data_IF_629508189959
#
_entry.id   IF_629508189959
#
_cell.length_a   1.000
_cell.length_b   1.000
_cell.length_c   1.000
_cell.angle_alpha   90.00
_cell.angle_beta   90.00
_cell.angle_gamma   90.00
#
_symmetry.space_group_name_H-M   'P 1'
#
loop_
_entity.id
_entity.type
_entity.pdbx_description
1 polymer ?
#
# COMPACT_ATOMS: atom_id res chain seq x y z
N UNK A 1 17.81 -54.00 22.00
CA UNK A 1 17.36 -54.29 20.46
C UNK A 1 15.66 -53.98 20.56
N UNK A 2 15.11 -53.57 19.57
CA UNK A 2 13.98 -53.01 19.16
C UNK A 2 14.07 -52.45 17.71
N UNK A 3 14.85 -53.41 16.74
CA UNK A 3 14.64 -53.07 15.71
C UNK A 3 13.76 -53.65 14.71
N UNK A 4 12.98 -52.36 14.10
CA UNK A 4 12.32 -53.06 12.93
C UNK A 4 11.03 -53.41 12.63
N UNK A 5 10.08 -53.29 12.24
CA UNK A 5 8.99 -53.68 11.62
C UNK A 5 8.04 -52.30 11.01
N UNK A 6 8.33 -51.62 10.42
CA UNK A 6 7.88 -50.78 9.78
C UNK A 6 7.67 -50.72 8.30
N UNK A 7 8.12 -51.88 7.60
CA UNK A 7 8.31 -52.06 6.47
C UNK A 7 6.78 -52.81 5.55
N UNK A 8 6.14 -51.60 5.37
CA UNK A 8 4.91 -51.86 5.13
C UNK A 8 3.52 -50.40 4.65
N UNK A 9 4.09 -50.06 5.23
CA UNK A 9 3.52 -47.94 5.17
C UNK A 9 3.90 -47.40 3.39
N UNK A 10 3.03 -47.17 2.95
CA UNK A 10 3.00 -46.65 1.74
C UNK A 10 3.93 -45.37 1.72
N UNK A 11 5.32 -45.12 0.91
CA UNK A 11 6.19 -43.99 1.16
C UNK A 11 5.15 -42.03 1.39
N UNK A 12 4.95 -42.02 2.30
CA UNK A 12 4.19 -41.16 2.69
C UNK A 12 4.48 -39.79 2.04
N UNK A 13 4.02 -39.22 1.00
CA UNK A 13 4.28 -38.16 -0.14
C UNK A 13 3.68 -37.15 0.62
N UNK A 14 4.47 -35.85 1.07
CA UNK A 14 3.46 -34.91 1.76
C UNK A 14 2.58 -34.45 0.49
N UNK A 15 1.33 -33.32 0.83
CA UNK A 15 0.81 -32.91 0.18
C UNK A 15 1.38 -31.74 -0.49
N UNK A 16 1.16 -31.33 -2.10
CA UNK A 16 2.20 -30.25 -2.88
C UNK A 16 1.79 -29.11 -1.72
N UNK A 17 0.81 -28.74 -0.71
CA UNK A 17 1.01 -27.20 -0.10
C UNK A 17 2.14 -27.73 0.99
N UNK A 18 2.06 -28.94 1.85
CA UNK A 18 3.08 -29.05 2.80
C UNK A 18 4.48 -29.25 2.23
N UNK A 19 4.57 -29.44 1.23
CA UNK A 19 5.83 -29.48 0.28
C UNK A 19 6.23 -28.43 0.04
N UNK A 20 5.32 -27.14 -0.56
CA UNK A 20 5.55 -25.30 -0.48
C UNK A 20 5.90 -24.99 0.30
N UNK A 21 5.37 -25.00 1.78
CA UNK A 21 5.56 -24.57 3.01
C UNK A 21 6.79 -25.26 3.84
N UNK A 22 7.72 -26.25 3.09
CA UNK A 22 9.15 -26.58 3.34
C UNK A 22 10.00 -25.76 2.73
N UNK A 23 9.50 -25.04 1.83
CA UNK A 23 10.65 -24.38 0.48
C UNK A 23 11.29 -23.07 1.71
N UNK A 24 12.38 -22.68 1.16
CA UNK A 24 13.40 -21.81 2.14
C UNK A 24 12.45 -20.16 2.04
N UNK A 25 12.21 -19.19 3.10
CA UNK A 25 11.35 -18.71 2.44
C UNK A 25 12.06 -17.25 2.22
N UNK A 26 13.28 -16.77 1.97
CA UNK A 26 13.85 -15.89 0.95
C UNK A 26 14.06 -16.51 -0.20
N UNK A 27 14.25 -17.55 -0.51
CA UNK A 27 14.11 -18.21 -2.07
C UNK A 27 12.50 -18.06 -2.97
N UNK A 28 11.69 -18.73 -2.26
CA UNK A 28 10.12 -17.81 -1.91
C UNK A 28 9.85 -16.55 -2.26
N UNK A 29 10.37 -15.78 -1.68
CA UNK A 29 10.47 -14.24 -1.68
C UNK A 29 11.15 -13.97 -3.65
N UNK A 30 12.36 -14.50 -3.38
CA UNK A 30 13.17 -14.43 -4.75
C UNK A 30 12.47 -14.55 -6.19
N UNK A 31 11.52 -15.93 -5.79
CA UNK A 31 10.82 -15.97 -6.72
C UNK A 31 9.85 -15.73 -7.35
N UNK A 32 9.41 -15.11 -6.16
CA UNK A 32 8.01 -13.79 -6.66
C UNK A 32 8.68 -12.88 -7.17
N UNK A 33 9.70 -12.49 -6.82
CA UNK A 33 10.55 -10.56 -7.25
C UNK A 33 10.92 -11.04 -8.68
N UNK A 34 11.28 -12.14 -8.93
CA UNK A 34 12.15 -12.30 -10.19
C UNK A 34 11.37 -13.05 -11.27
N UNK A 35 10.30 -14.19 -10.72
CA UNK A 35 9.17 -15.02 -11.11
C UNK A 35 7.16 -14.29 -11.53
N UNK A 36 7.84 -13.44 -11.24
CA UNK A 36 5.78 -13.20 -10.86
C UNK A 36 5.04 -12.37 -12.33
N UNK A 37 5.99 -11.81 -13.02
CA UNK A 37 5.42 -12.00 -14.24
C UNK A 37 6.51 -11.77 -15.25
N UNK A 38 6.41 -11.88 -16.37
CA UNK A 38 7.60 -11.39 -17.37
C UNK A 38 7.91 -10.00 -17.58
N UNK A 39 6.75 -9.07 -17.56
CA UNK A 39 7.03 -7.74 -17.49
C UNK A 39 7.50 -7.55 -16.40
N UNK A 40 8.59 -6.44 -16.59
CA UNK A 40 9.30 -5.77 -15.48
C UNK A 40 8.53 -4.49 -14.95
N UNK A 41 7.73 -4.37 -15.77
CA UNK A 41 6.53 -2.99 -15.29
C UNK A 41 5.81 -3.73 -14.12
N UNK A 42 5.32 -5.00 -13.93
CA UNK A 42 4.21 -5.64 -13.38
C UNK A 42 4.98 -6.37 -12.32
N UNK A 43 6.21 -7.05 -12.38
CA UNK A 43 7.47 -7.39 -11.16
C UNK A 43 7.46 -5.88 -10.31
N UNK A 44 7.83 -4.61 -10.99
CA UNK A 44 7.86 -3.60 -10.24
C UNK A 44 6.85 -3.12 -9.04
N UNK A 45 5.45 -2.89 -10.02
CA UNK A 45 4.17 -2.76 -8.98
C UNK A 45 4.24 -3.99 -8.38
N UNK A 46 3.73 -5.20 -8.45
CA UNK A 46 3.83 -6.02 -7.60
C UNK A 46 5.00 -6.32 -6.26
N UNK A 47 6.04 -6.19 -6.44
CA UNK A 47 7.05 -6.50 -5.48
C UNK A 47 6.78 -5.07 -4.60
N UNK A 48 6.53 -3.62 -5.61
CA UNK A 48 6.32 -2.43 -4.24
C UNK A 48 5.01 -2.87 -3.54
N UNK A 49 4.13 -3.66 -4.24
CA UNK A 49 3.02 -3.67 -3.34
C UNK A 49 3.04 -4.70 -2.15
N UNK A 50 4.08 -5.83 -2.42
CA UNK A 50 4.30 -6.81 -1.97
C UNK A 50 4.98 -6.03 -0.50
N UNK A 51 5.92 -4.83 -0.67
CA UNK A 51 7.12 -4.29 0.52
C UNK A 51 5.98 -3.67 1.14
N UNK A 52 4.88 -2.97 0.53
CA UNK A 52 4.16 -1.76 1.24
C UNK A 52 2.64 -2.59 2.32
N UNK A 53 2.18 -3.25 1.57
CA UNK A 53 1.65 -4.36 2.12
C UNK A 53 2.48 -5.33 3.94
N UNK A 54 3.88 -6.18 3.42
CA UNK A 54 4.16 -6.29 4.94
C UNK A 54 4.59 -5.63 5.44
N UNK A 55 5.01 -4.37 5.22
CA UNK A 55 5.21 -3.05 6.43
C UNK A 55 4.14 -2.01 6.71
N UNK A 56 2.78 -2.64 6.25
CA UNK A 56 1.44 -2.39 6.89
C UNK A 56 1.01 -3.17 7.50
N UNK A 57 1.57 -4.71 7.46
CA UNK A 57 1.34 -5.52 8.72
C UNK A 57 1.69 -5.41 9.57
N UNK A 58 2.86 -4.67 10.04
CA UNK A 58 3.36 -4.63 10.98
C UNK A 58 3.27 -3.58 11.58
N UNK A 59 3.09 -2.51 10.54
CA UNK A 59 2.36 -1.33 11.00
C UNK A 59 3.30 -0.54 11.96
N UNK A 60 2.60 0.51 13.14
CA UNK A 60 3.09 1.19 14.05
C UNK A 60 4.36 0.68 14.37
N UNK A 61 4.77 -0.38 14.61
CA UNK A 61 5.85 -1.18 15.37
C UNK A 61 6.79 -0.52 14.61
N UNK A 62 6.62 -1.14 13.51
CA UNK A 62 7.91 -0.31 12.56
C UNK A 62 8.30 0.71 12.19
N UNK A 63 7.10 1.62 12.19
CA UNK A 63 7.30 2.65 11.93
C UNK A 63 6.21 3.97 12.33
N UNK A 64 6.48 4.72 13.06
CA UNK A 64 5.16 5.71 13.23
C UNK A 64 4.45 6.27 11.97
N UNK A 65 5.18 6.55 10.61
CA UNK A 65 4.23 6.48 10.04
C UNK A 65 4.20 5.51 8.71
N UNK A 66 3.10 4.62 8.69
CA UNK A 66 2.52 3.93 7.87
C UNK A 66 2.49 3.86 6.75
N UNK A 67 3.17 4.06 5.68
CA UNK A 67 2.57 4.07 4.42
C UNK A 67 1.24 3.32 3.69
N UNK A 68 0.31 4.08 3.14
CA UNK A 68 -0.97 3.46 2.31
C UNK A 68 -0.47 3.27 1.01
N UNK A 69 -1.46 2.03 0.15
CA UNK A 69 -0.50 1.78 -1.03
C UNK A 69 -2.47 1.87 -1.61
N UNK A 70 -2.62 2.60 -2.77
CA UNK A 70 -3.44 2.48 -3.70
C UNK A 70 -2.58 1.83 -5.14
N UNK A 71 -3.00 0.62 -5.78
CA UNK A 71 -2.86 0.40 -7.02
C UNK A 71 -4.01 1.38 -8.13
N UNK A 72 -3.01 1.79 -9.15
CA UNK A 72 -4.23 2.23 -9.95
C UNK A 72 -3.62 2.01 -11.51
N UNK A 73 -5.01 1.72 -12.12
CA UNK A 73 -4.81 0.83 -13.41
C UNK A 73 -6.04 1.37 -14.23
N UNK A 74 -5.97 1.24 -15.68
CA UNK A 74 -7.05 1.39 -16.30
C UNK A 74 -8.44 0.63 -16.36
N UNK A 75 -8.60 -0.34 -15.86
CA UNK A 75 -9.42 -1.60 -15.53
C UNK A 75 -10.30 -1.14 -14.87
N UNK A 76 -11.47 -2.31 -14.81
CA UNK A 76 -12.40 -2.04 -13.26
C UNK A 76 -11.60 -2.75 -12.10
N UNK A 77 -11.43 -2.04 -11.03
CA UNK A 77 -10.70 -2.46 -9.62
C UNK A 77 -11.06 -3.46 -9.13
N UNK A 78 -12.29 -4.24 -9.17
CA UNK A 78 -12.50 -5.44 -8.89
C UNK A 78 -11.79 -6.77 -9.69
N UNK A 79 -10.88 -6.74 -10.65
CA UNK A 79 -10.27 -7.37 -11.46
C UNK A 79 -8.94 -7.09 -11.23
N UNK A 80 -8.07 -6.71 -10.26
CA UNK A 80 -6.96 -6.06 -10.44
C UNK A 80 -6.18 -7.39 -9.87
N UNK A 81 -5.21 -8.33 -10.27
CA UNK A 81 -4.37 -9.41 -9.97
C UNK A 81 -3.46 -9.43 -8.59
N UNK A 82 -2.68 -7.76 -8.87
CA UNK A 82 -1.95 -7.50 -7.98
C UNK A 82 -2.85 -6.70 -6.45
N UNK A 83 -4.12 -6.45 -6.53
CA UNK A 83 -4.78 -6.33 -5.35
C UNK A 83 -5.80 -7.56 -5.20
N UNK A 84 -5.86 -8.68 -5.47
CA UNK A 84 -5.95 -9.70 -5.42
C UNK A 84 -4.88 -10.61 -4.74
N UNK A 85 -3.52 -10.77 -5.32
CA UNK A 85 -2.44 -10.84 -4.44
C UNK A 85 -2.27 -10.40 -3.13
N UNK A 86 -2.33 -8.87 -2.89
CA UNK A 86 -2.23 -8.40 -1.62
C UNK A 86 -3.29 -8.83 -0.47
N UNK A 87 -4.91 -9.10 -1.01
CA UNK A 87 -5.78 -9.00 -0.11
C UNK A 87 -5.06 -10.32 0.22
N UNK A 88 -5.36 -11.50 -0.05
CA UNK A 88 -4.64 -12.74 0.42
C UNK A 88 -3.24 -12.85 1.12
N UNK A 89 -2.79 -11.76 1.08
CA UNK A 89 -1.27 -11.53 2.31
C UNK A 89 -2.06 -10.78 4.07
N UNK A 90 -3.10 -9.87 3.46
CA UNK A 90 -3.09 -8.79 4.43
C UNK A 90 -4.78 -8.92 5.17
N UNK A 91 -5.22 -9.70 3.88
CA UNK A 91 -6.75 -9.56 4.55
C UNK A 91 -7.18 -10.91 5.03
N UNK A 92 -8.03 -11.48 6.14
CA UNK A 92 -8.69 -12.50 6.37
C UNK A 92 -9.91 -12.54 6.70
N UNK A 93 -10.78 -13.32 5.61
CA UNK A 93 -12.19 -12.71 5.50
C UNK A 93 -12.88 -13.17 7.20
N UNK A 94 -12.28 -14.30 7.41
CA UNK A 94 -13.17 -15.44 8.48
C UNK A 94 -12.21 -14.64 10.07
N UNK A 95 -11.48 -13.41 10.13
CA UNK A 95 -11.35 -12.07 10.83
C UNK A 95 -12.16 -11.48 11.44
N UNK A 96 -13.02 -10.83 10.09
CA UNK A 96 -13.95 -9.80 10.08
C UNK A 96 -15.69 -10.33 10.40
N UNK A 97 -15.71 -11.59 10.40
CA UNK A 97 -17.44 -11.77 10.10
C UNK A 97 -17.75 -12.04 11.56
N UNK A 98 -18.99 -11.87 11.77
CA UNK A 98 -19.66 -11.95 12.76
C UNK A 98 -19.26 -13.82 13.59
N UNK A 99 -19.16 -13.61 15.15
CA UNK A 99 -18.90 -15.13 15.07
C UNK A 99 -19.22 -15.05 16.64
N UNK A 100 -19.58 -16.62 16.72
CA UNK A 100 -19.90 -16.97 18.79
C UNK A 100 -18.77 -17.00 19.02
N UNK A 101 -17.68 -16.53 20.08
CA UNK A 101 -17.25 -16.98 20.98
C UNK A 101 -17.22 -18.79 21.98
N UNK A 102 -15.96 -19.05 21.63
CA UNK A 102 -15.70 -20.53 22.43
C UNK A 102 -15.04 -20.12 23.50
N UNK A 103 -14.44 -18.51 24.20
CA UNK A 103 -13.86 -18.24 25.53
C UNK A 103 -14.18 -16.90 25.85
N UNK A 104 -14.07 -16.47 27.38
CA UNK A 104 -13.94 -14.93 27.20
C UNK A 104 -15.45 -14.42 27.81
N UNK A 105 -15.64 -13.19 28.53
CA UNK A 105 -16.88 -12.69 29.25
C UNK A 105 -18.04 -12.97 28.38
N UNK A 106 -17.97 -12.90 27.11
CA UNK A 106 -18.97 -13.42 26.07
C UNK A 106 -19.09 -14.86 25.42
N UNK A 107 -18.86 -15.58 25.97
CA UNK A 107 -18.46 -16.95 25.16
C UNK A 107 -20.08 -17.20 25.37
N UNK A 108 -20.44 -18.33 24.15
CA UNK A 108 -22.02 -18.64 23.51
C UNK A 108 -22.77 -18.12 24.18
N UNK A 109 -22.47 -16.47 23.44
CA UNK A 109 -23.87 -15.51 23.44
C UNK A 109 -24.20 -15.09 22.04
N UNK A 110 -25.38 -15.06 21.59
CA UNK A 110 -25.31 -14.81 20.44
C UNK A 110 -25.26 -13.71 19.69
N UNK A 111 -24.87 -13.59 18.34
CA UNK A 111 -24.35 -12.57 17.75
C UNK A 111 -25.32 -11.10 17.73
N UNK A 112 -26.49 -11.37 17.79
CA UNK A 112 -27.75 -10.44 17.62
C UNK A 112 -27.30 -9.57 19.23
N UNK A 113 -26.95 -10.09 20.34
CA UNK A 113 -26.90 -9.42 21.50
C UNK A 113 -26.05 -8.75 21.68
N UNK A 114 -24.38 -8.84 21.08
CA UNK A 114 -23.33 -7.97 21.13
C UNK A 114 -23.72 -6.33 20.83
N UNK A 115 -24.39 -6.09 19.98
CA UNK A 115 -24.80 -4.40 19.62
C UNK A 115 -24.85 -4.05 21.46
N UNK A 116 -26.42 -4.22 21.77
CA UNK A 116 -26.50 -4.15 22.87
C UNK A 116 -25.39 -4.44 24.28
N UNK A 117 -25.07 -4.95 23.95
CA UNK A 117 -23.70 -5.53 25.04
C UNK A 117 -22.35 -4.57 25.19
N UNK A 118 -22.55 -3.95 23.88
CA UNK A 118 -21.25 -3.09 23.80
C UNK A 118 -21.97 -1.91 24.65
N UNK A 119 -23.18 -1.40 23.82
CA UNK A 119 -24.35 0.29 24.39
C UNK A 119 -23.61 -0.19 25.84
N UNK A 120 -24.46 -0.88 26.83
CA UNK A 120 -24.27 -1.05 28.06
C UNK A 120 -23.01 -0.60 28.52
N UNK A 121 -22.17 -1.73 28.02
CA UNK A 121 -20.73 -1.32 28.53
C UNK A 121 -19.91 -0.37 28.60
N UNK A 122 -20.31 0.16 27.13
CA UNK A 122 -19.77 1.42 26.65
C UNK A 122 -20.46 2.60 27.98
N UNK A 123 -21.42 2.90 27.86
CA UNK A 123 -22.57 3.45 29.01
C UNK A 123 -22.08 3.68 30.48
N UNK A 124 -21.95 1.92 30.75
CA UNK A 124 -21.39 1.92 32.25
C UNK A 124 -19.96 2.13 32.55
N UNK A 125 -18.99 2.44 31.09
CA UNK A 125 -17.59 2.70 31.23
C UNK A 125 -17.61 4.21 31.98
N UNK A 126 -18.59 4.92 30.34
CA UNK A 126 -18.36 6.30 30.54
C UNK A 126 -19.22 7.19 32.00
N UNK A 127 -19.80 6.42 32.77
CA UNK A 127 -20.71 6.91 33.95
C UNK A 127 -19.47 7.07 34.89
N UNK A 128 -18.27 6.22 34.82
CA UNK A 128 -17.69 5.27 35.92
C UNK A 128 -16.25 7.02 35.57
N UNK A 129 -16.33 7.76 34.68
CA UNK A 129 -15.15 8.61 34.07
C UNK A 129 -13.99 8.02 33.86
N UNK A 130 -12.67 9.07 33.65
CA UNK A 130 -11.65 8.25 33.14
C UNK A 130 -10.91 7.79 34.51
N UNK A 131 -11.08 8.81 35.69
CA UNK A 131 -10.18 8.72 36.89
C UNK A 131 -11.19 7.78 37.59
N UNK A 132 -10.45 6.65 37.82
CA UNK A 132 -10.93 5.41 38.82
C UNK A 132 -10.11 6.06 40.48
N UNK A 133 -10.35 7.09 41.32
CA UNK A 133 -9.81 7.33 42.18
C UNK A 133 -10.22 6.26 43.17
N UNK A 134 -8.80 5.89 43.62
CA UNK A 134 -8.37 5.00 44.71
C UNK A 134 -9.32 3.31 45.11
N UNK A 135 -10.33 2.89 44.18
CA UNK A 135 -11.24 2.09 44.36
C UNK A 135 -11.06 1.20 43.80
N UNK A 136 -10.68 -0.24 44.41
CA UNK A 136 -10.25 -1.56 43.59
C UNK A 136 -11.90 -1.87 43.01
N UNK A 137 -12.81 -1.69 43.69
CA UNK A 137 -14.10 -2.47 43.09
C UNK A 137 -13.94 -1.61 41.54
N UNK A 138 -13.99 -0.11 42.04
CA UNK A 138 -14.46 0.67 40.70
C UNK A 138 -13.86 0.31 39.13
N UNK A 139 -12.40 0.18 40.06
CA UNK A 139 -11.68 -0.83 39.04
C UNK A 139 -11.74 -1.95 38.36
N UNK A 140 -12.11 -2.55 39.45
CA UNK A 140 -12.55 -4.06 38.93
C UNK A 140 -13.67 -4.33 37.84
N UNK A 141 -14.84 -3.14 38.33
CA UNK A 141 -15.95 -3.06 37.42
C UNK A 141 -15.61 -2.43 36.03
N UNK A 142 -14.80 -1.52 35.89
CA UNK A 142 -14.39 -0.85 34.96
C UNK A 142 -13.31 -1.73 33.72
N UNK A 143 -12.59 -2.27 34.44
CA UNK A 143 -12.20 -3.67 33.55
C UNK A 143 -13.23 -4.67 33.14
N UNK A 144 -14.34 -5.33 33.61
CA UNK A 144 -15.16 -6.05 33.45
C UNK A 144 -16.15 -5.17 32.14
N UNK A 145 -16.29 -3.98 32.09
CA UNK A 145 -16.97 -3.26 30.95
C UNK A 145 -16.10 -2.88 30.11
N UNK A 146 -14.78 -3.08 30.31
CA UNK A 146 -14.16 -2.87 28.91
C UNK A 146 -13.83 -4.19 27.78
N UNK A 147 -13.42 -5.20 29.43
CA UNK A 147 -13.14 -6.72 28.50
C UNK A 147 -14.89 -7.13 27.94
N UNK A 148 -15.76 -6.98 28.57
CA UNK A 148 -17.02 -7.06 27.53
C UNK A 148 -17.54 -6.42 26.68
N UNK A 149 -17.11 -4.92 26.39
CA UNK A 149 -17.47 -4.49 25.30
C UNK A 149 -16.52 -4.91 24.14
N UNK A 150 -15.11 -5.34 24.13
CA UNK A 150 -14.51 -5.80 23.59
C UNK A 150 -14.44 -6.89 22.88
N UNK A 151 -14.96 -7.77 24.14
CA UNK A 151 -15.61 -9.49 23.55
C UNK A 151 -16.83 -9.25 22.79
N UNK A 152 -17.96 -8.55 23.40
CA UNK A 152 -18.80 -8.27 22.07
C UNK A 152 -19.11 -7.44 21.16
N UNK A 153 -17.70 -6.55 20.75
CA UNK A 153 -17.01 -6.05 19.83
C UNK A 153 -16.65 -7.39 18.80
N UNK A 154 -15.89 -8.31 19.46
CA UNK A 154 -15.34 -9.25 18.66
C UNK A 154 -16.43 -10.37 17.94
N UNK A 155 -17.54 -10.16 18.96
CA UNK A 155 -18.63 -11.30 18.07
C UNK A 155 -19.44 -10.62 16.97
N UNK A 156 -19.27 -9.29 17.05
CA UNK A 156 -20.17 -8.40 16.38
C UNK A 156 -19.67 -8.27 14.95
N UNK A 157 -18.46 -7.71 14.98
CA UNK A 157 -17.50 -7.50 13.73
C UNK A 157 -15.88 -8.58 13.93
N UNK A 158 -16.17 -9.35 14.01
CA UNK A 158 -14.93 -9.99 14.42
C UNK A 158 -13.83 -9.11 14.71
N UNK A 159 -12.77 -9.29 14.76
CA UNK A 159 -11.37 -9.03 14.86
C UNK A 159 -10.20 -8.86 13.97
N UNK A 160 -9.11 -8.63 13.75
CA UNK A 160 -7.95 -8.31 12.97
C UNK A 160 -7.57 -7.24 12.63
N UNK A 161 -6.63 -6.65 11.92
CA UNK A 161 -6.02 -5.65 11.56
C UNK A 161 -6.19 -5.43 10.06
N UNK A 162 -6.92 -5.76 9.41
CA UNK A 162 -7.47 -5.30 8.66
C UNK A 162 -8.85 -5.59 8.50
N UNK A 163 -9.42 -4.51 7.67
CA UNK A 163 -10.74 -4.51 7.52
C UNK A 163 -11.34 -3.79 6.05
N UNK A 164 -12.53 -4.53 5.36
CA UNK A 164 -12.96 -3.55 4.63
C UNK A 164 -13.80 -2.14 4.97
N UNK A 165 -13.39 -1.38 4.18
CA UNK A 165 -13.42 -0.03 4.45
C UNK A 165 -14.54 0.57 4.74
N UNK A 166 -15.75 0.06 4.06
CA UNK A 166 -17.05 0.50 4.46
C UNK A 166 -17.61 0.11 5.98
N UNK A 167 -17.10 -1.17 6.42
CA UNK A 167 -17.46 -1.84 7.16
C UNK A 167 -16.56 -1.83 8.64
N UNK A 168 -15.51 -0.52 8.41
CA UNK A 168 -14.50 -0.02 9.25
C UNK A 168 -15.13 1.03 10.44
N UNK A 169 -16.27 2.07 9.78
CA UNK A 169 -16.86 2.87 10.68
C UNK A 169 -17.94 2.58 11.39
N UNK A 170 -18.22 2.18 12.44
CA UNK A 170 -18.98 2.37 14.02
C UNK A 170 -19.38 3.88 13.69
N UNK A 171 -21.21 3.90 13.71
CA UNK A 171 -21.57 5.25 13.95
C UNK A 171 -20.99 5.56 15.41
N UNK A 172 -21.39 4.93 16.68
CA UNK A 172 -21.46 5.33 17.96
C UNK A 172 -20.07 5.67 18.44
N UNK A 173 -19.28 4.38 17.78
CA UNK A 173 -17.89 3.96 18.25
C UNK A 173 -16.45 4.43 17.33
N UNK A 174 -17.09 4.96 16.15
CA UNK A 174 -15.56 5.59 14.92
C UNK A 174 -15.31 4.50 14.49
N UNK A 175 -13.88 4.57 14.56
CA UNK A 175 -13.39 3.75 13.63
C UNK A 175 -12.62 2.41 14.68
N UNK A 176 -13.45 1.00 13.84
CA UNK A 176 -13.05 -0.11 14.58
C UNK A 176 -11.76 -0.52 14.30
N UNK A 177 -10.60 0.05 15.09
CA UNK A 177 -9.15 -0.43 14.99
C UNK A 177 -8.72 -1.57 16.11
N UNK A 178 -7.17 -2.59 15.85
CA UNK A 178 -6.91 -3.45 16.74
C UNK A 178 -6.69 -2.78 18.21
N UNK A 179 -6.34 -3.63 19.03
CA UNK A 179 -5.67 -3.10 20.28
C UNK A 179 -4.79 -2.37 20.59
N UNK A 180 -3.88 -2.04 19.01
CA UNK A 180 -2.75 -1.17 19.12
C UNK A 180 -3.44 0.43 18.93
N UNK A 181 -4.90 0.48 18.11
CA UNK A 181 -5.41 1.32 17.57
C UNK A 181 -4.79 1.61 16.11
N UNK A 182 -4.77 0.43 15.57
CA UNK A 182 -4.06 0.54 14.26
C UNK A 182 -5.13 -0.60 12.92
N UNK A 183 -5.31 -0.15 11.58
CA UNK A 183 -5.59 -0.98 11.02
C UNK A 183 -5.55 -0.60 9.62
N UNK A 184 -5.41 -1.76 8.75
CA UNK A 184 -5.45 -1.60 7.09
C UNK A 184 -6.62 -1.75 7.19
N UNK A 185 -7.38 -0.52 6.32
CA UNK A 185 -8.06 -0.26 5.28
C UNK A 185 -8.07 -0.93 4.27
N UNK A 186 -9.05 -1.56 3.68
CA UNK A 186 -9.39 -2.45 2.78
C UNK A 186 -10.32 -1.81 1.77
N UNK A 187 -9.84 -1.74 0.55
CA UNK A 187 -10.54 -1.37 -0.76
C UNK A 187 -11.66 -3.02 -1.63
N UNK A 188 -11.96 -3.81 -0.69
CA UNK A 188 -12.14 -5.34 -1.14
C UNK A 188 -13.33 -5.21 -2.16
N UNK A 189 -13.97 -3.88 -2.47
CA UNK A 189 -15.48 -4.17 -3.38
C UNK A 189 -15.80 -3.03 -3.45
N UNK A 190 -16.84 -2.67 -4.71
CA UNK A 190 -17.59 -1.20 -5.03
C UNK A 190 -17.85 -0.54 -3.92
N UNK A 191 -18.24 -1.21 -2.92
CA UNK A 191 -19.13 -0.10 -1.98
C UNK A 191 -17.69 0.70 -1.00
N UNK A 192 -16.73 -0.58 -0.63
CA UNK A 192 -15.79 0.32 -0.09
C UNK A 192 -15.00 1.52 -0.71
N UNK A 193 -15.02 0.98 -2.13
CA UNK A 193 -14.41 2.31 -3.38
C UNK A 193 -14.95 3.49 -3.39
N UNK A 194 -16.44 3.31 -3.29
CA UNK A 194 -17.56 4.31 -3.53
C UNK A 194 -17.74 4.95 -2.48
N UNK A 195 -17.17 4.56 -0.71
CA UNK A 195 -17.76 4.88 0.60
C UNK A 195 -16.23 5.65 0.63
N UNK A 196 -14.82 5.42 0.31
CA UNK A 196 -13.98 5.59 0.17
C UNK A 196 -13.76 7.20 -0.43
N UNK A 197 -14.23 7.20 -1.57
CA UNK A 197 -14.29 8.09 -2.61
C UNK A 197 -15.05 9.62 -1.73
N UNK A 198 -16.10 9.05 -1.56
CA UNK A 198 -17.36 10.20 -1.16
C UNK A 198 -16.58 10.52 0.47
N UNK A 199 -16.07 10.04 1.27
CA UNK A 199 -15.53 10.01 2.69
C UNK A 199 -14.28 11.54 1.70
N UNK A 200 -13.23 10.78 1.05
CA UNK A 200 -12.38 12.09 0.59
C UNK A 200 -13.08 12.96 -0.15
N UNK A 201 -14.33 13.65 -0.16
CA UNK A 201 -14.65 14.70 -0.83
C UNK A 201 -15.56 15.25 0.10
N UNK A 202 -16.34 14.52 0.74
CA UNK A 202 -17.17 15.42 1.98
C UNK A 202 -16.65 14.80 3.17
N UNK A 203 -15.87 14.19 3.88
CA UNK A 203 -15.58 13.57 5.42
C UNK A 203 -13.70 14.12 5.49
N UNK A 204 -13.54 14.02 4.88
CA UNK A 204 -11.41 13.84 5.28
C UNK A 204 -11.18 13.91 6.26
N UNK A 205 -11.81 14.50 6.82
CA UNK A 205 -11.55 14.61 8.64
C UNK A 205 -11.24 13.05 9.24
N UNK A 206 -12.49 12.38 8.93
CA UNK A 206 -11.86 10.96 8.94
C UNK A 206 -11.07 9.94 8.70
N UNK A 207 -9.94 10.56 7.41
CA UNK A 207 -9.15 9.55 7.07
C UNK A 207 -7.91 10.73 7.81
N UNK A 208 -7.45 12.31 7.71
CA UNK A 208 -6.69 13.11 8.43
C UNK A 208 -6.88 12.72 9.44
N UNK A 209 -7.92 12.67 10.75
CA UNK A 209 -7.82 12.83 12.00
C UNK A 209 -9.07 11.42 12.80
N UNK A 210 -8.40 10.00 12.01
CA UNK A 210 -9.08 8.86 12.62
C UNK A 210 -9.73 8.57 13.57
N UNK A 211 -10.92 8.49 14.16
CA UNK A 211 -11.10 8.73 15.82
C UNK A 211 -12.07 7.37 15.90
N UNK A 212 -11.55 6.77 16.92
CA UNK A 212 -12.28 5.39 17.60
C UNK A 212 -12.42 5.36 18.97
N UNK A 213 -12.43 4.23 19.54
CA UNK A 213 -12.74 3.69 21.14
C UNK A 213 -11.21 3.47 21.18
N UNK A 214 -10.53 3.70 22.06
CA UNK A 214 -9.72 2.99 22.80
C UNK A 214 -9.42 2.09 23.53
N UNK A 215 -8.80 0.80 24.20
CA UNK A 215 -8.92 -0.26 24.99
C UNK A 215 -10.00 0.23 26.08
N UNK A 216 -9.69 1.45 26.96
CA UNK A 216 -10.46 2.17 27.82
C UNK A 216 -11.78 2.72 27.74
N UNK A 217 -12.44 2.57 26.59
CA UNK A 217 -13.54 2.67 26.05
C UNK A 217 -14.00 4.61 26.15
N UNK A 218 -12.79 5.46 25.78
CA UNK A 218 -12.66 6.53 25.66
C UNK A 218 -12.48 6.94 23.96
N UNK A 219 -13.10 8.05 22.89
CA UNK A 219 -12.25 8.20 21.99
C UNK A 219 -10.97 8.42 22.25
N UNK A 220 -10.26 8.57 20.90
CA UNK A 220 -8.72 8.66 20.86
C UNK A 220 -8.67 8.47 19.28
N UNK A 221 -7.38 8.96 18.84
CA UNK A 221 -6.91 9.13 17.47
C UNK A 221 -6.65 7.51 17.53
N UNK A 222 -6.73 7.64 15.77
CA UNK A 222 -6.43 6.19 15.71
C UNK A 222 -5.19 6.05 14.48
N UNK A 223 -4.65 5.16 14.21
CA UNK A 223 -3.72 4.88 12.73
C UNK A 223 -4.29 4.31 11.62
N UNK A 224 -4.59 4.62 10.79
CA UNK A 224 -4.76 3.94 9.50
C UNK A 224 -3.71 4.01 8.09
N UNK A 225 -3.65 2.56 7.69
CA UNK A 225 -3.12 2.90 6.05
C UNK A 225 -4.39 2.21 5.45
N UNK A 226 -4.30 2.86 4.24
CA UNK A 226 -5.45 2.06 2.88
C UNK A 226 -4.43 0.98 1.93
N UNK A 227 -5.48 0.41 1.79
CA UNK A 227 -4.83 -0.59 1.19
C UNK A 227 -5.78 -1.19 -0.14
N UNK A 228 -5.48 -1.32 -1.59
CA UNK A 228 -6.64 -1.73 -2.45
C UNK A 228 -5.98 -1.29 -3.52
N UNK A 229 -7.00 -1.30 -4.55
CA UNK A 229 -6.98 -0.59 -6.17
C UNK A 229 -7.50 0.35 -6.18
N UNK A 230 -7.77 0.68 -7.27
CA UNK A 230 -8.98 2.35 -7.55
C UNK A 230 -8.45 2.17 -9.20
N UNK A 231 -9.75 2.70 -9.60
CA UNK A 231 -9.63 3.47 -10.86
C UNK A 231 -8.90 5.19 -10.65
N UNK A 232 -8.77 5.27 -11.96
CA UNK A 232 -8.47 6.34 -12.34
C UNK A 232 -8.55 7.55 -11.17
N UNK A 233 -7.88 8.33 -10.66
CA UNK A 233 -8.34 9.47 -9.98
C UNK A 233 -8.53 10.52 -10.62
N UNK A 234 -10.06 11.13 -10.39
CA UNK A 234 -10.71 12.53 -11.13
C UNK A 234 -9.21 13.96 -10.35
N UNK A 235 -9.14 14.43 -11.06
CA UNK A 235 -8.20 15.88 -10.32
C UNK A 235 -8.29 15.96 -9.05
N UNK A 236 -9.96 16.47 -8.82
CA UNK A 236 -9.91 16.65 -7.27
C UNK A 236 -9.78 15.64 -6.27
N UNK A 237 -10.15 14.38 -6.77
CA UNK A 237 -9.42 13.17 -5.87
C UNK A 237 -8.14 13.19 -5.39
N UNK A 238 -7.29 13.48 -6.09
CA UNK A 238 -6.05 13.63 -5.95
C UNK A 238 -5.03 14.88 -5.53
N UNK A 239 -5.84 15.92 -5.10
CA UNK A 239 -5.97 16.86 -4.69
C UNK A 239 -6.10 16.68 -3.00
N UNK A 240 -7.29 16.05 -2.56
CA UNK A 240 -7.91 15.53 -1.37
C UNK A 240 -7.19 14.72 -0.88
N UNK A 241 -6.00 13.09 -2.00
CA UNK A 241 -5.27 12.55 -1.38
C UNK A 241 -3.89 13.13 -1.34
N UNK A 242 -3.24 14.14 -2.16
CA UNK A 242 -2.25 15.14 -1.41
C UNK A 242 -2.36 15.85 -0.67
N UNK A 243 -3.72 16.30 0.12
CA UNK A 243 -3.46 17.40 1.48
C UNK A 243 -3.90 16.16 2.26
N UNK A 244 -3.92 14.82 2.27
CA UNK A 244 -4.16 13.96 3.19
C UNK A 244 -2.66 13.74 4.36
N UNK A 245 -1.57 14.51 3.87
CA UNK A 245 -0.41 14.13 4.68
C UNK A 245 0.14 13.31 5.37
N UNK A 246 -0.76 11.97 4.55
CA UNK A 246 0.19 10.60 5.20
C UNK A 246 0.37 10.27 3.66
N UNK A 247 1.94 9.07 3.92
CA UNK A 247 2.52 8.70 2.88
C UNK A 247 1.57 7.70 1.87
N UNK A 248 1.08 8.48 1.17
CA UNK A 248 0.20 7.34 0.15
C UNK A 248 0.73 7.55 -1.36
N UNK A 249 1.01 6.37 -1.70
CA UNK A 249 1.73 5.64 -2.87
C UNK A 249 0.54 5.56 -3.64
N UNK A 250 0.07 6.02 -4.84
CA UNK A 250 -0.94 5.83 -6.21
C UNK A 250 0.01 5.04 -7.19
N UNK A 251 0.40 3.72 -7.20
CA UNK A 251 1.24 2.91 -7.74
C UNK A 251 0.32 2.62 -9.20
N UNK A 252 1.02 3.34 -10.29
CA UNK A 252 0.69 3.01 -11.50
C UNK A 252 0.83 1.68 -12.24
N UNK A 253 -0.01 0.99 -12.94
CA UNK A 253 0.05 -0.54 -13.35
C UNK A 253 -0.52 -0.36 -14.51
N UNK A 254 -0.45 -1.64 -15.05
CA UNK A 254 -0.99 -2.01 -16.81
C UNK A 254 -1.80 -3.25 -16.67
N UNK A 255 -1.19 -4.27 -15.67
CA UNK A 255 -1.26 -5.41 -15.25
C UNK A 255 -2.93 -6.08 -15.61
N UNK A 256 -3.25 -6.87 -16.67
CA UNK A 256 -4.89 -7.10 -16.47
C UNK A 256 -4.52 -8.89 -16.71
N UNK A 257 -3.34 -9.67 -16.37
CA UNK A 257 -3.00 -11.08 -16.78
C UNK A 257 -3.15 -11.33 -15.09
N UNK A 258 -3.43 -12.85 -14.61
CA UNK A 258 -3.29 -13.56 -13.41
C UNK A 258 -1.73 -13.66 -13.42
N UNK A 259 -1.39 -12.53 -12.05
CA UNK A 259 0.04 -12.90 -11.16
C UNK A 259 0.21 -14.51 -11.06
N UNK A 260 1.93 -14.90 -11.67
CA UNK A 260 2.62 -16.22 -11.55
C UNK A 260 3.16 -16.18 -10.03
N UNK A 261 2.05 -16.86 -9.19
CA UNK A 261 2.45 -17.13 -7.56
C UNK A 261 2.47 -18.79 -7.10
N UNK A 262 3.83 -19.24 -8.10
CA UNK A 262 4.11 -20.53 -7.63
C UNK A 262 3.86 -21.37 -6.46
N UNK A 263 4.09 -19.93 -5.19
CA UNK A 263 4.61 -21.27 -3.82
C UNK A 263 3.13 -20.09 -3.09
N UNK A 264 2.55 -19.37 -3.33
CA UNK A 264 1.74 -18.55 -2.69
C UNK A 264 1.18 -18.61 -1.18
N UNK A 265 0.98 -19.76 -0.96
CA UNK A 265 1.18 -20.59 0.37
C UNK A 265 1.84 -20.03 1.48
N UNK A 266 3.45 -20.51 1.07
CA UNK A 266 4.62 -20.03 1.61
C UNK A 266 4.68 -18.35 2.20
N UNK A 267 3.91 -17.80 1.15
CA UNK A 267 3.96 -16.10 0.91
C UNK A 267 3.24 -15.57 2.05
N UNK A 268 1.96 -16.57 1.91
CA UNK A 268 0.96 -15.95 3.03
C UNK A 268 1.91 -16.52 4.55
N UNK A 269 1.88 -17.58 4.80
CA UNK A 269 2.30 -17.92 5.83
C UNK A 269 3.70 -17.45 6.16
N UNK A 270 4.47 -16.63 5.58
CA UNK A 270 5.61 -15.58 5.55
C UNK A 270 4.93 -14.22 5.59
N UNK A 271 3.70 -14.04 5.33
CA UNK A 271 3.27 -12.62 5.62
C UNK A 271 2.43 -12.84 7.25
N UNK A 272 1.88 -13.88 7.38
CA UNK A 272 1.10 -14.27 8.62
C UNK A 272 1.99 -14.53 10.13
N UNK A 273 3.66 -14.70 9.62
CA UNK A 273 4.18 -14.86 11.02
C UNK A 273 4.62 -13.53 10.75
N UNK A 274 5.29 -12.76 9.80
CA UNK A 274 5.74 -11.55 10.12
C UNK A 274 5.32 -10.66 10.84
N UNK A 275 3.34 -10.67 10.34
CA UNK A 275 2.57 -9.86 11.29
C UNK A 275 2.86 -9.88 12.40
N UNK A 276 3.44 -11.07 13.09
CA UNK A 276 3.54 -11.52 14.83
C UNK A 276 4.61 -11.32 15.44
N UNK A 277 5.92 -11.04 14.47
CA UNK A 277 7.30 -11.10 14.62
C UNK A 277 7.22 -9.77 15.67
N UNK A 278 7.93 -10.05 16.21
CA UNK A 278 8.79 -8.69 16.97
C UNK A 278 10.03 -8.35 16.27
N UNK A 279 9.62 -7.07 15.68
CA UNK A 279 10.68 -6.56 14.91
C UNK A 279 11.23 -5.52 15.35
N UNK A 280 12.67 -4.96 15.11
CA UNK A 280 13.08 -3.69 15.72
C UNK A 280 12.83 -2.52 14.65
N UNK A 281 12.30 -1.36 14.82
CA UNK A 281 11.46 -0.16 14.95
C UNK A 281 12.43 -0.17 13.46
N UNK A 282 12.38 0.95 12.65
CA UNK A 282 13.23 1.40 11.39
C UNK A 282 13.17 2.81 11.55
N UNK A 283 14.21 3.38 11.85
CA UNK A 283 14.52 4.37 11.48
C UNK A 283 15.01 5.20 10.23
N UNK A 284 14.74 6.35 10.27
CA UNK A 284 15.14 6.88 8.64
C UNK A 284 16.55 7.22 8.75
N UNK A 285 16.76 6.81 7.67
CA UNK A 285 18.36 6.83 7.41
C UNK A 285 18.61 8.23 6.87
N UNK A 286 19.42 8.92 7.23
CA UNK A 286 20.28 10.17 6.69
C UNK A 286 20.94 10.22 5.44
N UNK A 287 20.96 8.68 4.88
CA UNK A 287 21.78 8.44 3.87
C UNK A 287 21.31 7.51 3.27
N UNK A 288 20.70 7.57 2.06
CA UNK A 288 20.05 6.70 0.87
C UNK A 288 21.06 5.71 -0.08
N UNK A 289 21.12 4.81 -0.54
CA UNK A 289 22.03 4.09 -1.09
C UNK A 289 22.57 4.66 -2.00
N UNK A 290 24.17 4.88 -2.30
CA UNK A 290 24.48 5.27 -3.54
C UNK A 290 24.75 4.51 -4.81
N UNK A 291 24.03 4.06 -5.49
CA UNK A 291 23.69 3.21 -6.70
C UNK A 291 23.57 4.65 -7.95
N UNK A 292 24.16 4.40 -8.78
CA UNK A 292 23.41 5.38 -9.91
C UNK A 292 22.54 5.21 -10.20
N UNK A 293 21.70 4.28 -10.08
CA UNK A 293 19.99 4.48 -10.46
C UNK A 293 19.51 4.76 -9.28
N UNK A 294 20.06 4.80 -8.04
CA UNK A 294 19.22 5.41 -6.60
C UNK A 294 19.30 6.99 -6.84
N UNK A 295 20.64 7.25 -7.26
CA UNK A 295 20.64 8.59 -7.74
C UNK A 295 20.18 9.14 -8.68
N UNK A 296 19.34 8.68 -9.42
CA UNK A 296 18.71 8.86 -10.68
C UNK A 296 17.05 9.04 -10.51
N UNK A 297 16.82 8.08 -9.63
CA UNK A 297 15.66 8.04 -8.77
C UNK A 297 15.19 9.20 -7.91
N UNK A 298 16.31 9.31 -6.84
CA UNK A 298 16.42 10.82 -6.01
C UNK A 298 16.24 11.62 -6.83
N UNK A 299 16.89 12.18 -7.92
CA UNK A 299 16.69 13.46 -8.43
C UNK A 299 15.58 13.55 -9.38
N UNK A 300 14.94 12.31 -9.68
CA UNK A 300 13.37 12.55 -10.73
C UNK A 300 12.60 12.85 -9.17
N UNK A 301 12.67 12.29 -8.50
CA UNK A 301 11.73 12.47 -7.15
C UNK A 301 11.94 13.61 -6.26
N UNK A 302 13.00 14.41 -6.21
CA UNK A 302 12.72 15.25 -5.78
C UNK A 302 12.56 16.66 -6.60
N UNK A 303 12.71 16.92 -7.67
CA UNK A 303 11.93 17.73 -8.68
C UNK A 303 10.40 17.60 -8.78
N UNK A 304 9.94 16.61 -7.78
CA UNK A 304 8.46 16.40 -8.07
C UNK A 304 8.14 16.78 -6.99
N UNK A 305 8.82 16.40 -6.04
CA UNK A 305 8.16 16.57 -4.44
C UNK A 305 8.20 18.07 -4.11
N UNK A 306 8.94 18.96 -4.58
CA UNK A 306 9.13 20.57 -4.74
C UNK A 306 8.08 20.79 -5.44
N UNK A 307 7.39 20.66 -5.61
CA UNK A 307 5.67 21.07 -6.29
C UNK A 307 4.68 20.07 -5.94
N UNK A 308 4.58 19.76 -4.76
CA UNK A 308 3.93 19.04 -3.64
C UNK A 308 3.65 20.08 -2.71
N UNK A 309 2.50 19.74 -1.80
CA UNK A 309 2.34 20.53 -0.22
C UNK A 309 3.52 19.74 0.97
N UNK A 310 3.82 20.93 1.25
CA UNK A 310 5.84 20.09 2.42
C UNK A 310 5.21 19.21 3.25
N UNK A 311 3.90 18.75 3.91
CA UNK A 311 3.74 17.62 4.59
C UNK A 311 3.78 15.89 3.88
N UNK A 312 2.86 16.48 3.04
CA UNK A 312 3.12 15.35 1.76
C UNK A 312 4.36 14.77 1.47
N UNK A 313 5.07 16.15 0.96
CA UNK A 313 6.80 15.58 0.42
C UNK A 313 7.15 15.37 1.36
N UNK A 314 7.51 15.71 2.35
CA UNK A 314 8.14 15.33 3.81
C UNK A 314 7.63 13.47 4.00
N UNK A 315 6.17 13.60 4.21
CA UNK A 315 5.91 12.03 4.60
C UNK A 315 6.53 11.44 3.39
N UNK A 316 6.46 11.58 1.82
CA UNK A 316 6.75 10.88 0.76
C UNK A 316 8.29 10.60 1.33
N UNK A 317 9.13 11.35 1.23
CA UNK A 317 10.62 11.88 2.03
C UNK A 317 10.93 10.64 3.00
N UNK A 318 10.12 10.73 3.79
CA UNK A 318 10.65 9.84 5.38
C UNK A 318 10.15 8.18 4.87
N UNK A 319 9.22 8.01 4.23
CA UNK A 319 9.10 7.15 4.00
C UNK A 319 10.19 6.26 2.93
N UNK A 320 10.99 7.35 1.96
CA UNK A 320 11.98 6.28 0.98
C UNK A 320 12.84 6.20 1.84
N UNK A 321 13.60 7.54 2.48
CA UNK A 321 14.27 7.10 3.88
C UNK A 321 14.17 6.09 4.73
N UNK A 322 13.12 5.44 4.86
CA UNK A 322 13.29 4.12 5.84
C UNK A 322 13.21 2.75 4.97
N UNK A 323 12.84 2.71 3.40
CA UNK A 323 12.59 2.10 3.05
C UNK A 323 13.84 1.21 2.72
N UNK A 324 15.16 1.59 2.79
CA UNK A 324 16.33 0.42 3.10
C UNK A 324 16.41 -0.44 4.10
N UNK A 325 15.82 0.45 5.35
CA UNK A 325 15.95 -0.40 6.39
C UNK A 325 14.71 -1.32 6.60
N UNK A 326 13.33 -1.09 5.28
CA UNK A 326 12.94 -2.14 5.93
C UNK A 326 12.88 -3.50 4.60
N UNK A 327 13.62 -3.04 3.84
CA UNK A 327 13.69 -4.41 2.68
C UNK A 327 14.88 -5.04 3.65
N UNK A 328 15.57 -4.37 4.34
CA UNK A 328 16.52 -5.65 5.31
C UNK A 328 15.63 -6.30 6.11
N UNK A 329 14.83 -5.58 6.55
CA UNK A 329 14.00 -6.52 8.02
C UNK A 329 13.38 -7.37 7.03
N UNK A 330 12.90 -7.25 6.09
CA UNK A 330 11.26 -7.96 5.44
C UNK A 330 12.71 -9.44 4.88
N UNK A 331 13.62 -9.18 4.46
CA UNK A 331 14.72 -10.58 4.28
C UNK A 331 15.29 -10.91 5.06
N UNK A 332 15.82 -10.22 6.04
CA UNK A 332 16.76 -10.86 6.93
C UNK A 332 15.53 -12.30 8.28
N UNK A 333 14.44 -11.26 7.84
CA UNK A 333 13.40 -12.26 8.91
C UNK A 333 13.35 -13.47 7.49
N UNK A 334 12.99 -13.23 6.62
CA UNK A 334 12.56 -14.74 5.81
C UNK A 334 13.69 -15.54 5.28
N UNK A 335 15.04 -14.76 5.76
CA UNK A 335 16.82 -15.90 5.47
C UNK A 335 16.93 -15.96 6.93
N UNK A 336 16.61 -16.18 8.12
CA UNK A 336 16.85 -16.21 9.45
C UNK A 336 17.24 -17.60 9.84
N UNK A 337 16.99 -18.14 8.94
CA UNK A 337 17.15 -19.72 9.77
C UNK A 337 18.02 -20.18 8.52
N UNK A 338 18.62 -19.92 7.10
CA UNK A 338 19.06 -20.61 6.32
C UNK A 338 19.69 -19.96 4.63
N UNK A 339 19.48 -18.49 4.74
CA UNK A 339 19.63 -17.62 4.03
C UNK A 339 21.28 -17.48 4.36
N UNK A 340 22.36 -17.36 2.58
CA UNK A 340 23.06 -17.50 2.63
C UNK A 340 23.64 -15.47 2.80
N UNK A 341 24.48 -14.58 3.06
CA UNK A 341 24.69 -13.14 3.08
C UNK A 341 24.94 -13.23 1.69
N UNK A 342 25.29 -13.22 0.66
CA UNK A 342 25.20 -13.45 -0.46
C UNK A 342 24.21 -12.97 -1.39
N UNK A 343 23.32 -14.04 -1.06
CA UNK A 343 22.08 -14.03 -1.78
C UNK A 343 20.62 -13.18 -0.97
N UNK A 344 20.97 -13.16 0.52
CA UNK A 344 20.32 -12.01 1.32
C UNK A 344 20.33 -10.92 0.74
N UNK A 345 21.70 -10.28 0.65
CA UNK A 345 22.18 -8.73 0.14
C UNK A 345 21.91 -8.46 -1.21
N UNK A 346 21.80 -9.86 -2.28
CA UNK A 346 21.52 -9.59 -3.59
C UNK A 346 19.87 -9.39 -3.62
N UNK A 347 19.10 -10.21 -2.59
CA UNK A 347 17.41 -9.77 -2.48
C UNK A 347 17.15 -8.69 -1.86
N UNK A 348 17.75 -8.10 -1.42
CA UNK A 348 17.68 -6.85 -0.71
C UNK A 348 18.01 -5.81 -1.63
N UNK A 349 18.63 -5.65 -2.32
CA UNK A 349 19.00 -4.68 -3.31
C UNK A 349 17.76 -4.71 -4.14
N UNK A 350 17.39 -6.28 -4.59
CA UNK A 350 16.53 -6.18 -5.75
C UNK A 350 15.00 -5.83 -5.38
N UNK A 351 14.28 -6.00 -3.84
CA UNK A 351 13.49 -5.82 -3.85
C UNK A 351 13.73 -3.96 -3.26
N UNK A 352 14.14 -3.79 -2.61
CA UNK A 352 15.19 -2.11 -2.83
C UNK A 352 15.05 -1.43 -3.97
N UNK A 353 15.18 -1.82 -5.01
CA UNK A 353 15.18 -1.31 -6.78
C UNK A 353 13.61 -1.39 -6.65
N UNK A 354 13.18 -2.27 -6.69
CA UNK A 354 11.70 -2.28 -7.27
C UNK A 354 10.89 -1.85 -6.90
N UNK A 355 10.89 -1.53 -5.23
CA UNK A 355 9.90 -0.96 -4.35
C UNK A 355 10.13 0.86 -4.45
N UNK A 356 11.70 0.98 -4.65
CA UNK A 356 12.27 2.85 -4.38
C UNK A 356 11.00 2.50 -6.44
N UNK A 357 11.57 2.26 -7.33
CA UNK A 357 11.10 2.60 -8.50
C UNK A 357 9.23 2.53 -8.35
N UNK A 358 8.58 1.79 -7.78
CA UNK A 358 7.11 1.90 -7.81
C UNK A 358 7.06 3.24 -6.98
N UNK A 359 7.98 3.20 -5.85
CA UNK A 359 7.43 4.81 -5.02
C UNK A 359 7.57 5.85 -5.90
N UNK A 360 8.93 5.86 -6.85
CA UNK A 360 8.85 6.98 -7.13
C UNK A 360 8.00 7.07 -8.58
N UNK A 361 7.76 6.09 -9.64
CA UNK A 361 6.55 6.10 -10.49
C UNK A 361 5.44 6.83 -10.07
N UNK A 362 4.59 6.03 -8.55
CA UNK A 362 3.86 6.75 -7.89
C UNK A 362 3.55 8.14 -8.14
N UNK A 363 4.49 9.04 -7.07
CA UNK A 363 4.94 10.43 -7.34
C UNK A 363 4.77 10.92 -8.88
N UNK A 364 5.39 10.26 -9.78
CA UNK A 364 5.49 11.15 -11.00
C UNK A 364 4.21 10.41 -11.30
N UNK A 365 3.64 9.82 -11.43
CA UNK A 365 2.33 9.24 -11.68
C UNK A 365 1.05 10.16 -11.54
N UNK A 366 1.43 11.02 -10.64
CA UNK A 366 0.45 12.35 -9.86
C UNK A 366 0.31 13.00 -11.16
N UNK A 367 1.56 13.40 -11.95
CA UNK A 367 1.56 14.34 -13.47
C UNK A 367 0.80 14.18 -14.32
N UNK A 368 -0.02 13.05 -14.43
CA UNK A 368 -2.03 12.83 -14.86
C UNK A 368 -2.81 13.69 -14.42
N UNK A 369 -2.87 14.25 -13.12
CA UNK A 369 -3.43 15.05 -12.30
C UNK A 369 -3.24 16.54 -12.22
N UNK A 370 -2.52 16.24 -13.13
CA UNK A 370 -0.94 18.04 -13.02
C UNK A 370 -0.76 18.14 -11.55
N UNK A 371 -0.17 17.36 -11.01
CA UNK A 371 0.09 17.14 -9.38
C UNK A 371 1.89 16.80 -9.58
N UNK A 372 2.86 17.15 -8.74
CA UNK A 372 4.07 17.23 -9.43
C UNK A 372 4.56 17.03 -11.14
N UNK A 373 3.56 18.05 -11.80
CA UNK A 373 3.79 18.03 -13.12
C UNK A 373 4.80 19.41 -13.24
N UNK A 374 6.21 18.15 -13.45
CA UNK A 374 7.11 19.06 -13.71
C UNK A 374 7.73 19.79 -15.39
N UNK A 375 7.68 21.03 -15.74
CA UNK A 375 7.53 21.57 -16.81
C UNK A 375 9.01 21.87 -17.61
N UNK A 376 10.03 21.76 -16.08
CA UNK A 376 10.90 23.06 -16.66
C UNK A 376 10.94 24.37 -16.19
N UNK A 377 12.07 24.85 -15.81
CA UNK A 377 12.28 26.20 -15.21
C UNK A 377 11.34 27.30 -16.39
N UNK A 378 11.83 27.12 -17.58
CA UNK A 378 11.20 28.05 -18.72
C UNK A 378 9.31 27.97 -18.74
N UNK A 379 8.72 26.67 -18.73
CA UNK A 379 7.50 26.60 -18.42
C UNK A 379 6.50 26.25 -17.08
N UNK A 380 7.48 26.66 -16.23
CA UNK A 380 6.89 26.72 -15.00
C UNK A 380 5.83 27.66 -14.73
N UNK A 381 5.81 29.10 -15.13
CA UNK A 381 4.82 29.95 -15.41
C UNK A 381 3.13 29.75 -16.17
N UNK A 382 3.65 28.44 -16.83
CA UNK A 382 2.63 28.01 -17.54
C UNK A 382 1.61 26.78 -17.28
N UNK A 383 2.20 26.24 -15.92
CA UNK A 383 1.59 24.80 -15.10
C UNK A 383 0.10 25.17 -15.18
N UNK A 384 -0.29 26.03 -14.67
CA UNK A 384 -1.69 26.38 -14.66
C UNK A 384 -2.34 26.30 -15.62
N UNK A 385 -1.78 26.95 -16.91
CA UNK A 385 -2.26 26.61 -17.99
C UNK A 385 -2.52 25.07 -19.11
N UNK A 386 -1.13 24.61 -18.42
CA UNK A 386 -0.95 23.28 -18.60
C UNK A 386 -1.91 22.24 -18.25
N UNK A 387 -2.92 22.30 -16.89
CA UNK A 387 -3.53 21.91 -16.05
C UNK A 387 -4.90 21.96 -16.82
N UNK A 388 -5.03 23.03 -17.08
CA UNK A 388 -6.68 23.70 -18.01
C UNK A 388 -6.74 23.30 -19.26
N UNK A 389 -5.31 22.74 -20.17
CA UNK A 389 -5.47 22.29 -21.32
C UNK A 389 -5.34 20.62 -21.65
N UNK A 390 -4.91 20.12 -19.94
CA UNK A 390 -5.25 19.07 -20.19
C UNK A 390 -6.69 18.00 -19.86
N UNK A 391 -7.15 18.79 -18.81
CA UNK A 391 -8.29 19.15 -18.38
C UNK A 391 -9.58 19.21 -19.53
N UNK A 392 -8.95 19.99 -20.59
CA UNK A 392 -10.31 20.27 -21.46
C UNK A 392 -9.80 19.33 -22.32
N UNK A 393 -8.90 18.67 -23.43
CA UNK A 393 -8.22 18.19 -24.02
C UNK A 393 -9.09 16.46 -23.72
N UNK A 394 -9.13 15.90 -22.19
CA UNK A 394 -9.95 14.93 -22.00
C UNK A 394 -10.99 14.91 -21.98
N UNK A 395 -11.66 15.89 -21.98
CA UNK A 395 -13.06 16.01 -21.52
C UNK A 395 -14.12 16.55 -23.14
N UNK A 396 -13.01 17.20 -23.52
CA UNK A 396 -13.50 17.61 -24.99
C UNK A 396 -13.10 16.53 -26.72
N UNK A 397 -11.96 15.86 -25.98
CA UNK A 397 -11.66 15.61 -26.66
C UNK A 397 -10.28 16.52 -27.60
N UNK A 398 -10.06 16.18 -28.98
CA UNK A 398 -9.16 17.12 -29.88
C UNK A 398 -8.74 18.25 -29.69
N UNK A 399 -8.41 19.03 -29.66
CA UNK A 399 -8.10 20.69 -29.80
C UNK A 399 -6.93 20.89 -30.96
N UNK A 400 -6.87 21.93 -31.90
CA UNK A 400 -6.12 22.56 -32.77
C UNK A 400 -5.16 23.67 -32.13
N UNK A 401 -4.05 23.59 -32.57
CA UNK A 401 -3.20 24.36 -31.88
C UNK A 401 -3.23 25.79 -32.23
N UNK A 402 -4.03 26.44 -32.96
CA UNK A 402 -4.61 27.84 -33.18
C UNK A 402 -5.97 27.96 -32.25
N UNK A 403 -6.23 26.61 -31.46
CA UNK A 403 -7.25 27.00 -30.82
C UNK A 403 -6.68 26.99 -29.61
N UNK A 404 -5.67 26.60 -28.65
CA UNK A 404 -5.01 26.58 -27.88
C UNK A 404 -4.43 27.78 -27.93
N UNK A 405 -3.78 28.68 -28.59
CA UNK A 405 -3.31 30.12 -29.08
C UNK A 405 -4.47 31.24 -28.46
N UNK A 406 -5.90 31.20 -28.87
CA UNK A 406 -6.73 31.87 -29.17
C UNK A 406 -7.35 31.46 -27.60
N UNK A 407 -7.95 30.46 -27.22
CA UNK A 407 -8.73 29.90 -25.84
C UNK A 407 -7.67 30.19 -24.44
N UNK A 408 -6.21 30.39 -24.84
CA UNK A 408 -5.51 29.93 -23.45
C UNK A 408 -4.53 31.55 -23.25
N UNK A 409 -4.48 32.25 -24.51
CA UNK A 409 -3.60 33.48 -24.70
C UNK A 409 -2.39 33.65 -24.59
N UNK A 410 -1.74 32.19 -25.32
CA UNK A 410 -0.35 31.87 -25.12
C UNK A 410 0.15 32.81 -26.60
N UNK A 411 1.24 32.66 -26.51
CA UNK A 411 2.68 33.21 -27.33
C UNK A 411 2.94 31.80 -28.08
N UNK A 412 2.89 32.13 -29.57
CA UNK A 412 3.74 30.99 -30.37
C UNK A 412 4.50 29.95 -29.65
N UNK A 413 5.77 30.74 -28.92
CA UNK A 413 6.68 30.31 -28.41
C UNK A 413 6.26 29.41 -27.48
N UNK A 414 5.57 29.93 -26.21
CA UNK A 414 5.00 29.50 -25.50
C UNK A 414 4.65 28.00 -25.83
N UNK A 415 3.25 27.97 -26.21
CA UNK A 415 2.85 27.10 -26.57
C UNK A 415 3.61 25.66 -27.09
N UNK A 416 4.66 26.25 -27.96
CA UNK A 416 5.55 24.88 -28.54
C UNK A 416 5.91 24.21 -27.43
N UNK A 417 7.14 25.38 -26.33
CA UNK A 417 7.76 24.26 -25.67
C UNK A 417 6.50 24.18 -24.63
N UNK A 418 5.37 24.76 -24.63
CA UNK A 418 4.45 23.70 -23.70
C UNK A 418 3.72 22.44 -23.97
N UNK A 419 3.96 22.30 -24.85
CA UNK A 419 3.13 21.01 -26.02
C UNK A 419 4.10 20.16 -26.18
N UNK A 420 5.79 20.43 -26.30
CA UNK A 420 6.60 19.59 -26.34
C UNK A 420 6.87 19.09 -24.81
N UNK A 421 6.83 19.57 -23.84
CA UNK A 421 7.17 19.37 -22.39
C UNK A 421 6.31 18.17 -21.95
N UNK A 422 4.73 18.85 -22.79
CA UNK A 422 3.73 17.68 -22.05
C UNK A 422 3.74 16.48 -22.94
N UNK A 423 4.22 16.56 -23.94
CA UNK A 423 4.77 15.50 -24.85
C UNK A 423 5.57 14.18 -24.50
N UNK A 424 6.58 15.44 -23.85
CA UNK A 424 8.46 14.32 -23.01
C UNK A 424 7.02 13.80 -21.60
N UNK A 425 6.37 14.47 -21.33
CA UNK A 425 5.95 13.53 -20.10
C UNK A 425 4.92 12.79 -20.07
N UNK A 426 4.53 12.51 -22.30
CA UNK A 426 3.70 11.15 -22.55
C UNK A 426 1.82 11.63 -21.60
N UNK A 427 1.72 12.87 -21.51
CA UNK A 427 0.50 13.34 -21.38
C UNK A 427 -0.51 14.01 -22.53
N UNK A 428 -0.25 14.25 -23.96
CA UNK A 428 -0.29 14.42 -24.92
C UNK A 428 0.65 13.96 -26.28
N UNK A 429 -0.59 14.32 -27.10
CA UNK A 429 0.31 14.12 -28.90
C UNK A 429 -0.22 15.14 -29.64
N UNK A 430 0.57 15.53 -30.14
CA UNK A 430 0.59 16.42 -31.42
C UNK A 430 0.36 15.93 -32.88
N UNK A 431 -0.35 15.43 -33.27
CA UNK A 431 -0.86 15.10 -34.67
C UNK A 431 -0.90 16.05 -35.90
N UNK A 432 -0.10 16.51 -36.57
CA UNK A 432 0.27 17.83 -37.24
C UNK A 432 -0.65 18.99 -36.42
N UNK A 433 -1.60 19.42 -37.12
CA UNK A 433 -2.25 20.44 -36.01
C UNK A 433 -2.55 20.24 -35.36
N UNK A 434 -3.11 19.45 -35.01
CA UNK A 434 -4.68 18.77 -33.58
C UNK A 434 -3.31 18.21 -32.59
N UNK A 435 -3.94 18.18 -31.06
CA UNK A 435 -3.67 18.08 -29.76
C UNK A 435 -4.58 17.61 -29.55
N UNK A 436 -4.06 16.22 -29.00
CA UNK A 436 -4.81 15.14 -28.27
C UNK A 436 -4.73 14.43 -26.91
N UNK A 437 -5.11 14.50 -25.94
CA UNK A 437 -4.81 13.93 -24.84
C UNK A 437 -4.03 12.25 -24.91
N UNK A 438 -3.51 11.82 -23.96
CA UNK A 438 -2.95 10.69 -24.37
C UNK A 438 -3.91 9.90 -23.04
N UNK A 439 -4.87 8.75 -24.01
CA UNK A 439 -5.38 7.97 -22.78
C UNK A 439 -4.19 7.39 -21.52
N UNK A 440 -4.74 7.21 -20.44
CA UNK A 440 -3.69 5.98 -18.94
C UNK A 440 -3.15 5.26 -19.89
N UNK A 441 -3.60 4.46 -19.98
CA UNK A 441 -2.74 3.78 -20.57
C UNK A 441 -1.37 3.75 -20.67
N UNK A 442 -1.95 4.90 -22.05
CA UNK A 442 -0.60 5.56 -22.92
C UNK A 442 0.21 6.18 -21.84
N UNK A 443 -0.03 7.30 -21.11
CA UNK A 443 0.37 7.67 -20.12
C UNK A 443 1.46 6.54 -19.57
N UNK A 444 1.02 5.50 -18.60
CA UNK A 444 1.61 4.75 -17.67
C UNK A 444 2.61 4.03 -18.84
N UNK A 445 2.28 3.32 -20.08
CA UNK A 445 3.28 2.69 -20.76
C UNK A 445 4.47 3.80 -20.76
N UNK A 446 3.99 5.32 -21.30
CA UNK A 446 5.04 6.16 -21.44
C UNK A 446 5.89 6.48 -20.09
N UNK A 447 5.39 6.13 -19.03
CA UNK A 447 5.96 6.65 -17.85
C UNK A 447 6.67 5.50 -17.47
N UNK A 448 6.44 4.01 -17.92
CA UNK A 448 7.61 2.78 -17.55
C UNK A 448 8.92 3.54 -18.20
N UNK A 449 8.66 3.41 -19.32
CA UNK A 449 9.78 3.57 -21.16
C UNK A 449 10.67 5.06 -20.87
N UNK A 450 10.84 6.29 -19.33
CA UNK A 450 11.20 7.73 -19.96
C UNK A 450 13.06 6.79 -18.97
N UNK A 451 14.07 7.39 -19.49
CA UNK A 451 14.99 7.17 -19.60
C UNK A 451 15.39 7.72 -17.63
N UNK A 452 14.29 8.55 -17.12
CA UNK A 452 14.81 8.97 -15.29
C UNK A 452 14.06 7.97 -14.43
N UNK A 453 13.58 6.54 -15.28
CA UNK A 453 12.59 5.72 -14.22
C UNK A 453 13.34 4.01 -14.81
N UNK A 454 14.68 4.17 -14.86
CA UNK A 454 15.10 2.89 -15.51
C UNK A 454 15.09 1.97 -15.11
N UNK A 455 14.89 0.50 -15.64
CA UNK A 455 14.90 -1.10 -15.08
C UNK A 455 15.51 -1.05 -13.66
N UNK A 456 14.99 -2.23 -12.71
CA UNK A 456 15.73 -2.62 -11.97
C UNK A 456 17.06 -3.71 -12.56
N UNK A 457 17.94 -3.27 -12.39
CA UNK A 457 19.17 -4.34 -12.19
C UNK A 457 18.60 -5.75 -11.37
N UNK A 458 19.07 -7.21 -11.83
CA UNK A 458 18.49 -8.01 -11.10
C UNK A 458 20.05 -8.84 -10.76
N UNK A 459 19.78 -8.18 -9.38
CA UNK A 459 21.38 -8.88 -8.40
C UNK A 459 21.41 -9.90 -8.48
N UNK A 460 20.40 -10.76 -7.93
CA UNK A 460 20.12 -12.04 -7.62
C UNK A 460 20.40 -13.33 -8.79
N UNK A 461 19.79 -12.87 -9.78
CA UNK A 461 20.16 -13.57 -11.41
C UNK A 461 22.11 -13.08 -11.73
N UNK A 462 22.45 -12.35 -11.16
CA UNK A 462 23.87 -12.07 -11.69
C UNK A 462 24.96 -12.71 -10.42
N UNK A 463 23.76 -12.79 -9.33
CA UNK A 463 25.18 -14.12 -8.59
C UNK A 463 24.74 -15.03 -8.81
N UNK A 464 23.22 -15.84 -9.35
CA UNK A 464 23.15 -17.29 -9.27
C UNK A 464 24.03 -17.42 -10.28
N UNK A 465 24.22 -16.57 -11.30
CA UNK A 465 24.82 -16.69 -12.60
C UNK A 465 26.51 -17.38 -12.57
N UNK A 466 27.06 -15.95 -11.26
CA UNK A 466 27.86 -16.15 -10.46
C UNK A 466 28.31 -17.71 -9.88
N UNK A 467 27.49 -17.85 -9.30
CA UNK A 467 27.57 -19.21 -8.07
C UNK A 467 27.46 -20.52 -9.38
N UNK A 468 26.71 -20.56 -10.70
CA UNK A 468 26.99 -21.85 -11.64
C UNK A 468 28.25 -21.87 -11.92
N UNK A 469 28.93 -20.62 -12.72
CA UNK A 469 30.08 -20.64 -13.35
C UNK A 469 31.40 -21.12 -12.14
N UNK A 470 31.13 -20.78 -10.82
CA UNK A 470 32.10 -21.16 -9.59
C UNK A 470 32.13 -22.64 -9.74
N UNK A 471 30.56 -23.47 -10.24
CA UNK A 471 30.34 -24.94 -9.61
C UNK A 471 30.92 -25.64 -10.96
N UNK A 472 30.66 -25.04 -11.66
CA UNK A 472 31.79 -25.50 -12.87
C UNK A 472 33.00 -25.66 -13.22
#
# INVERSE_FOLDING_TARGET
MIADNFTGLPAWTPPATLTQLGEPPHRVLAEFIHGCSQDDKTRTAATTALVLSLWQLQGIKLTPQVPSLLLVHPGEPADDPIDSFVKDLVYNEEDTKPRVQRQGPFMHMAVEQAPQSMMNAYLKRQQMGRELEGSPMRQLEARNAEERFHAASITAHGFGHSRPYAEAWHPDYGLLADEEGQIILRLNGDEDRKVFLDDLQHHPGKLVFPQGICPHLFPVGKSISLSGSVSLPQARTANEIVAYGQPLFLVPHLECDSLKVDNAPALQALAQTWRHAVIAPVATSPRLPTSEWTRTYRNALRKRLALLPYDHAFAIQQAIHQLDGICDRIVSFAGRMCGEVEELGALVRDIYGHALRGMVLSVAGLSWTGRGLYLGPECEPLREKAIKILTRLRSKGTVTTTELLKNFHMKKLERDALLQRLSEENLLRVEGSEVVATTYQEFVEGLYRREEFPPVVNEWEVLQQRLKVARE
#
